data_IF_233030080375
#
_entry.id   IF_233030080375
#
_cell.length_a   1.000
_cell.length_b   1.000
_cell.length_c   1.000
_cell.angle_alpha   90.00
_cell.angle_beta   90.00
_cell.angle_gamma   90.00
#
_symmetry.space_group_name_H-M   'P 1'
#
loop_
_entity.id
_entity.type
_entity.pdbx_description
1 polymer ?
#
# COMPACT_ATOMS: atom_id res chain seq x y z
N UNK A 1 -3.47 -25.11 -9.42
CA UNK A 1 -1.80 -25.50 -9.19
C UNK A 1 -1.93 -23.66 -8.65
N UNK A 2 -1.14 -23.80 -7.59
CA UNK A 2 -0.50 -22.12 -7.05
C UNK A 2 0.47 -22.09 -7.66
N UNK A 3 0.86 -21.74 -8.36
CA UNK A 3 2.19 -21.01 -9.43
C UNK A 3 2.59 -19.77 -9.72
N UNK A 4 1.59 -18.99 -10.49
CA UNK A 4 1.29 -17.91 -10.90
C UNK A 4 0.89 -16.64 -9.64
N UNK A 5 -0.10 -16.77 -9.44
CA UNK A 5 -0.72 -16.07 -7.87
C UNK A 5 0.34 -15.67 -7.04
N UNK A 6 0.60 -17.11 -6.66
CA UNK A 6 1.70 -16.44 -5.27
C UNK A 6 3.00 -15.96 -6.03
N UNK A 7 3.53 -16.42 -7.01
CA UNK A 7 4.51 -15.01 -7.16
C UNK A 7 4.44 -14.10 -7.68
N UNK A 8 3.15 -13.91 -8.30
CA UNK A 8 2.75 -12.13 -8.27
C UNK A 8 2.49 -11.10 -7.04
N UNK A 9 1.92 -11.84 -6.10
CA UNK A 9 1.96 -11.51 -4.62
C UNK A 9 2.95 -10.81 -4.08
N UNK A 10 3.71 -11.92 -3.95
CA UNK A 10 5.58 -11.39 -3.56
C UNK A 10 6.05 -10.34 -4.07
N UNK A 11 6.02 -10.25 -5.59
CA UNK A 11 6.61 -9.36 -6.21
C UNK A 11 5.94 -7.69 -6.02
N UNK A 12 5.26 -7.57 -5.20
CA UNK A 12 4.63 -6.37 -4.57
C UNK A 12 5.53 -5.79 -3.71
N UNK A 13 5.99 -7.15 -2.81
CA UNK A 13 6.55 -6.80 -1.41
C UNK A 13 7.90 -6.63 -1.76
N UNK A 14 8.68 -7.20 -2.59
CA UNK A 14 10.04 -7.52 -2.98
C UNK A 14 10.34 -5.82 -3.69
N UNK A 15 9.05 -5.45 -4.68
CA UNK A 15 9.23 -4.30 -5.02
C UNK A 15 8.76 -3.20 -4.35
N UNK A 16 8.72 -3.26 -3.04
CA UNK A 16 8.56 -2.34 -2.21
C UNK A 16 8.97 -0.80 -2.21
N UNK A 17 9.68 -0.81 -2.76
CA UNK A 17 11.22 0.42 -2.76
C UNK A 17 11.19 0.31 -4.47
N UNK A 18 11.09 2.21 -4.77
CA UNK A 18 11.13 2.90 -6.08
C UNK A 18 12.19 2.35 -6.45
N UNK A 19 13.59 2.59 -5.72
CA UNK A 19 15.15 2.24 -5.73
C UNK A 19 15.66 0.68 -6.29
N UNK A 20 14.16 0.04 -6.53
CA UNK A 20 14.57 -1.60 -5.95
C UNK A 20 14.52 -1.73 -7.74
N UNK A 21 16.18 -2.46 -8.22
CA UNK A 21 16.34 -2.96 -9.12
C UNK A 21 15.94 -4.16 -9.97
N UNK A 22 14.46 -4.07 -10.81
CA UNK A 22 13.88 -5.31 -11.22
C UNK A 22 15.15 -6.34 -12.50
N UNK A 23 14.60 -7.47 -12.21
CA UNK A 23 14.83 -8.70 -12.52
C UNK A 23 14.85 -8.29 -14.22
N UNK A 24 15.77 -8.47 -14.94
CA UNK A 24 15.69 -8.49 -16.40
C UNK A 24 14.65 -8.98 -16.89
N UNK A 25 13.32 -7.82 -17.57
CA UNK A 25 12.23 -8.28 -18.18
C UNK A 25 11.03 -8.47 -17.53
N UNK A 26 11.48 -7.80 -15.80
CA UNK A 26 9.95 -7.46 -15.03
C UNK A 26 10.18 -5.39 -15.01
N UNK A 27 9.19 -5.24 -14.58
CA UNK A 27 8.87 -3.83 -14.63
C UNK A 27 8.37 -3.43 -13.01
N UNK A 28 8.57 -2.45 -12.47
CA UNK A 28 8.26 -1.59 -11.51
C UNK A 28 6.81 -1.33 -11.59
N UNK A 29 6.31 -1.58 -12.80
CA UNK A 29 4.78 -0.56 -13.17
C UNK A 29 3.46 -1.35 -12.30
N UNK A 30 3.85 -3.25 -12.53
CA UNK A 30 3.51 -4.02 -11.32
C UNK A 30 2.56 -3.81 -10.19
N UNK A 31 2.01 -3.26 -9.59
CA UNK A 31 1.28 -3.19 -7.54
C UNK A 31 1.74 -1.69 -7.73
N UNK A 32 2.30 -0.95 -8.63
CA UNK A 32 2.88 0.48 -8.24
C UNK A 32 1.50 1.72 -7.67
N UNK A 33 0.25 1.40 -8.49
CA UNK A 33 -0.85 1.91 -7.44
C UNK A 33 -1.04 1.96 -5.88
N UNK A 34 -1.10 0.33 -5.71
CA UNK A 34 -0.95 -0.35 -4.34
C UNK A 34 -0.05 -0.24 -3.43
N UNK A 35 1.52 0.29 -4.04
CA UNK A 35 2.29 0.60 -3.19
C UNK A 35 2.70 2.06 -2.71
N UNK A 36 1.99 2.91 -3.36
CA UNK A 36 1.72 4.53 -3.68
C UNK A 36 0.85 4.63 -2.32
N UNK A 37 -0.55 3.62 -2.61
CA UNK A 37 -1.62 3.86 -1.85
C UNK A 37 -1.14 3.51 0.00
N UNK A 38 -0.19 2.31 -0.30
CA UNK A 38 0.37 1.94 1.11
C UNK A 38 1.26 3.47 1.85
N UNK A 39 1.55 4.07 1.08
CA UNK A 39 2.35 4.91 1.69
C UNK A 39 1.84 6.13 1.95
N UNK A 40 0.81 6.49 1.22
CA UNK A 40 0.00 7.69 1.71
C UNK A 40 -0.97 7.23 2.62
N UNK A 41 -1.52 6.15 2.50
CA UNK A 41 -2.03 5.46 3.97
C UNK A 41 -0.94 5.73 5.46
N UNK A 42 0.04 5.40 4.85
CA UNK A 42 1.43 5.29 6.15
C UNK A 42 1.51 6.84 6.63
N UNK A 43 1.83 7.46 5.43
CA UNK A 43 1.75 8.90 5.88
C UNK A 43 0.60 9.58 6.67
N UNK A 44 -0.37 9.00 6.58
CA UNK A 44 -1.53 9.09 6.96
C UNK A 44 -2.04 9.39 8.38
N UNK A 45 -1.56 7.66 8.90
CA UNK A 45 -1.16 7.01 9.95
C UNK A 45 -0.88 8.11 11.04
N UNK A 46 0.11 9.10 10.85
CA UNK A 46 0.65 10.09 12.07
C UNK A 46 -0.10 11.14 12.00
N UNK A 47 -1.39 10.99 11.84
CA UNK A 47 -2.48 12.04 12.10
C UNK A 47 -3.71 11.74 11.96
N UNK A 48 -4.17 10.40 11.48
CA UNK A 48 -5.88 10.08 11.65
C UNK A 48 -5.40 8.35 12.16
N UNK A 49 -5.88 8.56 13.48
CA UNK A 49 -6.34 7.48 14.02
C UNK A 49 -7.07 6.02 14.01
N UNK A 50 -7.70 6.15 12.77
CA UNK A 50 -8.17 5.28 12.26
C UNK A 50 -7.46 4.46 11.79
N UNK A 51 -6.48 5.47 10.72
CA UNK A 51 -5.61 4.82 9.51
C UNK A 51 -4.39 4.02 10.71
N UNK A 52 -3.88 4.82 11.11
CA UNK A 52 -3.16 4.30 12.61
C UNK A 52 -3.54 3.29 13.21
N UNK A 53 -4.81 2.83 13.52
CA UNK A 53 -5.73 1.47 14.06
C UNK A 53 -5.37 0.47 12.45
N UNK A 54 -5.60 0.63 11.50
CA UNK A 54 -5.92 -0.36 10.57
C UNK A 54 -4.64 -0.57 10.23
N UNK A 55 -3.39 0.29 9.68
CA UNK A 55 -2.31 -0.18 9.98
C UNK A 55 -1.63 -1.13 10.97
N UNK A 56 -2.26 -0.71 12.10
CA UNK A 56 -1.25 -1.54 13.46
C UNK A 56 -1.73 -2.91 13.33
N UNK A 57 -3.31 -3.15 12.57
CA UNK A 57 -3.68 -4.54 13.17
C UNK A 57 -3.58 -4.96 11.81
N UNK A 58 -2.91 -4.91 10.46
CA UNK A 58 -2.26 -5.16 10.10
C UNK A 58 -1.10 -5.66 9.82
N UNK A 59 -0.13 -5.11 10.44
CA UNK A 59 1.47 -5.26 11.00
C UNK A 59 1.27 -6.58 11.82
N UNK A 60 0.42 -6.39 13.35
CA UNK A 60 0.17 -7.94 14.36
C UNK A 60 -0.23 -8.56 13.51
N UNK A 61 -0.79 -8.62 12.25
CA UNK A 61 -1.35 -10.06 11.61
C UNK A 61 -3.01 -10.00 12.62
N UNK A 62 -3.65 -9.44 12.85
CA UNK A 62 -5.41 -8.88 13.52
C UNK A 62 -5.61 -8.77 12.19
N UNK A 63 -5.44 -8.40 11.17
CA UNK A 63 -6.64 -7.92 10.29
C UNK A 63 -5.90 -8.46 9.14
N UNK A 64 -6.73 -8.65 8.17
CA UNK A 64 -6.19 -8.91 6.44
C UNK A 64 -6.11 -7.81 5.69
N UNK A 65 -5.12 -7.60 4.80
CA UNK A 65 -4.67 -6.56 4.66
C UNK A 65 -5.95 -5.91 3.11
N UNK A 66 -6.59 -6.97 2.75
CA UNK A 66 -7.94 -5.84 2.85
C UNK A 66 -8.68 -4.86 3.19
N UNK A 67 -8.50 -4.96 4.72
CA UNK A 67 -9.19 -3.88 5.65
C UNK A 67 -8.18 -2.51 5.23
N UNK A 68 -7.19 -2.47 4.72
CA UNK A 68 -6.88 -1.39 4.48
C UNK A 68 -7.34 -0.92 3.30
N UNK A 69 -8.29 -1.08 2.47
CA UNK A 69 -8.95 -0.70 1.07
C UNK A 69 -10.37 -0.46 1.19
N UNK A 70 -10.77 -0.57 3.03
CA UNK A 70 -11.97 0.03 3.44
C UNK A 70 -12.24 1.58 2.87
N UNK A 71 -13.63 1.51 2.18
CA UNK A 71 -13.80 3.33 1.14
C UNK A 71 -13.64 4.26 2.26
N UNK A 72 -14.14 3.91 3.63
CA UNK A 72 -13.56 4.89 4.66
C UNK A 72 -12.36 5.44 4.21
N UNK A 73 -11.29 4.97 4.68
CA UNK A 73 -9.55 5.17 4.28
C UNK A 73 -9.19 5.38 3.20
N UNK A 74 -9.89 4.77 1.82
CA UNK A 74 -9.53 5.55 0.96
C UNK A 74 -10.23 6.84 0.46
N UNK A 75 -11.31 7.35 1.00
CA UNK A 75 -11.81 8.37 1.08
C UNK A 75 -10.73 9.61 1.72
N UNK A 76 -10.57 9.19 2.70
CA UNK A 76 -9.41 10.06 3.74
C UNK A 76 -7.86 10.00 3.35
N UNK A 77 -7.03 9.06 2.60
CA UNK A 77 -6.36 9.52 1.86
C UNK A 77 -6.22 10.56 0.77
N UNK A 78 -7.61 10.48 -0.33
CA UNK A 78 -7.95 11.41 -1.14
C UNK A 78 -8.16 12.54 -0.47
N UNK A 79 -8.79 12.44 0.18
CA UNK A 79 -9.17 14.08 1.25
C UNK A 79 -7.89 14.59 1.51
N UNK A 80 -6.50 13.56 2.39
CA UNK A 80 -5.45 14.14 2.90
C UNK A 80 -4.85 14.53 1.41
N UNK A 81 -4.89 14.01 0.56
CA UNK A 81 -4.14 14.56 -0.77
C UNK A 81 -4.77 15.85 -1.24
N UNK A 82 -5.79 15.90 -1.13
CA UNK A 82 -6.32 17.47 -1.64
C UNK A 82 -6.08 18.50 -0.95
N UNK A 83 -6.08 18.23 0.16
CA UNK A 83 -5.14 19.17 1.29
C UNK A 83 -3.95 19.39 1.29
N UNK A 84 -3.35 18.55 0.68
CA UNK A 84 -1.50 18.69 0.41
C UNK A 84 -1.65 19.38 -0.73
N UNK A 85 -1.70 20.49 -1.02
CA UNK A 85 -1.59 20.86 -2.53
C UNK A 85 -0.32 20.96 -2.90
N UNK A 86 0.38 20.45 -3.61
CA UNK A 86 1.41 20.35 -4.09
C UNK A 86 2.69 20.74 -3.57
N UNK A 87 3.82 20.47 -2.93
CA UNK A 87 5.24 20.77 -3.12
C UNK A 87 5.87 20.30 -4.01
#
# INVERSE_FOLDING_TARGET
MPDVTFRSTTKVIDYAFATTVPVPGETLSEGAWLRWYIKELTDLSFTDAQAASALWHLRVLLAPPTDLLQLALVLKVVRNLIRRPCT
#
